data_IF_086278536811
#
_entry.id   IF_086278536811
#
_cell.length_a   1.000
_cell.length_b   1.000
_cell.length_c   1.000
_cell.angle_alpha   90.00
_cell.angle_beta   90.00
_cell.angle_gamma   90.00
#
_symmetry.space_group_name_H-M   'P 1'
#
loop_
_entity.id
_entity.type
_entity.pdbx_description
1 polymer ?
#
# COMPACT_ATOMS: atom_id res chain seq x y z
N UNK A 1 -6.18 -7.97 -7.19
CA UNK A 1 -5.10 -9.31 -6.74
C UNK A 1 -3.38 -9.52 -7.30
N UNK A 2 -3.45 -8.83 -8.59
CA UNK A 2 -1.83 -9.33 -9.16
C UNK A 2 -1.15 -7.71 -8.55
N UNK A 3 -1.65 -6.41 -8.59
CA UNK A 3 -1.11 -5.35 -8.13
C UNK A 3 -0.97 -5.50 -6.89
N UNK A 4 -1.65 -6.19 -6.12
CA UNK A 4 -1.21 -6.75 -4.88
C UNK A 4 -0.06 -7.62 -3.89
N UNK A 5 -0.20 -8.59 -5.46
CA UNK A 5 1.11 -9.80 -5.42
C UNK A 5 2.58 -9.22 -5.93
N UNK A 6 2.24 -8.20 -6.83
CA UNK A 6 3.92 -7.66 -7.78
C UNK A 6 3.78 -6.34 -6.43
N UNK A 7 3.50 -5.64 -5.91
CA UNK A 7 3.29 -5.01 -4.66
C UNK A 7 3.84 -5.64 -3.51
N UNK A 8 3.24 -6.73 -2.95
CA UNK A 8 4.13 -7.55 -1.61
C UNK A 8 5.48 -7.58 -2.16
N UNK A 9 5.50 -8.33 -3.60
CA UNK A 9 7.03 -8.88 -3.76
C UNK A 9 7.92 -7.52 -3.85
N UNK A 10 7.63 -6.30 -4.44
CA UNK A 10 8.52 -5.33 -4.21
C UNK A 10 8.90 -4.56 -3.36
N UNK A 11 7.58 -4.82 -1.89
CA UNK A 11 7.68 -4.30 -0.86
C UNK A 11 8.66 -5.38 -0.37
N UNK A 12 8.50 -7.01 -0.44
CA UNK A 12 9.58 -7.28 0.35
C UNK A 12 11.22 -7.31 0.05
N UNK A 13 11.51 -7.52 -0.88
CA UNK A 13 12.14 -6.92 -1.76
C UNK A 13 13.14 -5.86 -1.23
N UNK A 14 12.69 -4.75 -0.76
CA UNK A 14 12.88 -3.21 -0.44
C UNK A 14 13.03 -3.32 1.37
N UNK A 15 12.17 -4.42 1.98
CA UNK A 15 12.32 -4.25 3.19
C UNK A 15 13.68 -5.69 3.38
N UNK A 16 13.76 -6.69 2.38
CA UNK A 16 15.13 -7.34 2.96
C UNK A 16 16.25 -6.06 2.44
N UNK A 17 16.49 -5.08 1.50
CA UNK A 17 17.69 -4.56 1.26
C UNK A 17 17.65 -3.53 2.46
N UNK A 18 16.52 -2.94 3.17
CA UNK A 18 16.40 -1.82 3.88
C UNK A 18 17.18 -3.16 5.04
N UNK A 19 17.21 -4.23 5.41
CA UNK A 19 17.24 -5.14 6.74
C UNK A 19 18.80 -5.28 6.60
N UNK A 20 19.18 -5.61 5.11
CA UNK A 20 20.94 -5.48 4.88
C UNK A 20 21.57 -4.10 5.26
N UNK A 21 21.05 -3.05 4.77
CA UNK A 21 21.74 -1.73 5.19
C UNK A 21 22.08 -1.92 6.39
N UNK A 22 20.72 -1.48 7.01
CA UNK A 22 20.59 -1.68 9.14
C UNK A 22 21.40 -2.50 9.15
N UNK A 23 21.60 -3.93 8.80
CA UNK A 23 22.97 -4.54 9.48
C UNK A 23 24.22 -4.60 9.09
N UNK A 24 24.37 -4.12 8.02
CA UNK A 24 25.85 -3.07 7.97
C UNK A 24 25.84 -2.10 8.39
N UNK A 25 24.97 -0.92 8.48
CA UNK A 25 25.18 0.15 9.42
C UNK A 25 25.36 0.04 10.70
N UNK A 26 24.73 -1.01 11.53
CA UNK A 26 25.22 -1.48 12.86
C UNK A 26 26.63 -2.08 13.02
N UNK A 27 26.58 -2.79 12.14
CA UNK A 27 28.17 -3.54 12.24
C UNK A 27 29.15 -2.65 12.08
N UNK A 28 28.87 -1.39 11.39
CA UNK A 28 30.21 -0.56 11.16
C UNK A 28 29.92 0.15 12.43
N UNK A 29 28.74 0.65 13.24
CA UNK A 29 28.93 2.01 13.99
C UNK A 29 29.34 0.76 15.45
N UNK A 30 29.05 -0.11 15.33
CA UNK A 30 29.82 -1.51 16.85
C UNK A 30 31.65 -1.37 16.97
N UNK A 31 32.07 -1.40 15.61
CA UNK A 31 33.14 -1.96 14.87
C UNK A 31 33.74 -0.23 15.46
N UNK A 32 32.91 0.92 15.18
CA UNK A 32 33.54 2.20 15.37
C UNK A 32 33.56 2.43 16.84
N UNK A 33 32.40 2.09 17.48
CA UNK A 33 32.42 1.83 19.06
C UNK A 33 33.41 1.27 20.07
N UNK A 34 33.51 0.37 19.32
CA UNK A 34 34.24 -0.50 19.72
C UNK A 34 36.30 0.54 19.48
N UNK A 35 36.04 0.46 18.66
CA UNK A 35 37.44 0.97 18.29
C UNK A 35 38.06 2.14 18.84
N UNK A 36 36.89 3.14 18.47
CA UNK A 36 36.97 4.62 19.38
C UNK A 36 37.23 4.63 20.90
N UNK A 37 35.98 3.86 21.20
CA UNK A 37 36.02 3.66 22.90
C UNK A 37 36.60 2.83 23.84
N UNK A 38 37.55 2.21 23.12
CA UNK A 38 38.05 1.19 23.97
C UNK A 38 39.22 2.02 25.33
N UNK A 39 39.21 1.59 26.58
CA UNK A 39 39.91 2.48 27.71
C UNK A 39 41.15 0.91 28.03
N UNK A 40 42.19 1.84 28.15
CA UNK A 40 43.44 1.10 27.67
C UNK A 40 43.81 0.54 29.33
N UNK A 41 43.47 -0.85 29.41
CA UNK A 41 43.98 -1.81 30.54
C UNK A 41 45.40 -1.97 30.96
N UNK A 42 45.58 -1.50 31.63
CA UNK A 42 46.72 -1.62 33.36
C UNK A 42 47.47 -3.38 33.29
N UNK A 43 47.96 -3.47 32.29
CA UNK A 43 48.54 -4.94 32.09
C UNK A 43 49.52 -5.27 32.99
N UNK A 44 50.28 -4.44 33.62
CA UNK A 44 50.87 -4.60 35.36
C UNK A 44 50.93 -3.62 36.25
N UNK A 45 50.79 -3.66 37.48
CA UNK A 45 50.53 -3.38 38.55
C UNK A 45 52.03 -2.12 38.55
N UNK A 46 53.46 -2.48 38.33
CA UNK A 46 54.74 -2.22 38.33
C UNK A 46 54.31 -0.92 37.50
N UNK A 47 54.12 -0.35 36.15
CA UNK A 47 54.15 0.55 35.84
C UNK A 47 52.88 1.95 35.37
N UNK A 48 52.50 2.81 35.90
CA UNK A 48 51.58 3.26 36.16
C UNK A 48 51.18 4.24 34.91
N UNK A 49 50.00 3.69 34.38
CA UNK A 49 49.17 3.86 33.12
C UNK A 49 49.32 5.70 33.06
N UNK A 50 49.75 6.13 31.57
CA UNK A 50 49.84 7.31 31.54
C UNK A 50 48.99 7.91 30.62
N UNK A 51 48.24 7.11 29.75
CA UNK A 51 46.85 7.49 29.27
C UNK A 51 45.75 6.85 29.63
N UNK A 52 44.84 7.77 29.92
CA UNK A 52 43.02 7.15 30.05
C UNK A 52 42.65 8.40 29.28
N UNK A 53 42.00 7.74 28.50
CA UNK A 53 40.39 8.39 27.53
C UNK A 53 39.68 9.20 28.74
N UNK A 54 39.81 10.59 28.09
CA UNK A 54 39.08 11.03 29.41
C UNK A 54 37.40 10.95 29.43
N UNK A 55 37.30 10.21 28.69
CA UNK A 55 35.17 9.99 29.10
C UNK A 55 35.25 8.21 28.65
N UNK A 56 36.30 7.36 28.66
CA UNK A 56 35.59 6.18 28.27
C UNK A 56 34.86 5.22 29.28
N UNK A 57 33.97 4.67 28.39
CA UNK A 57 33.48 3.64 29.25
C UNK A 57 33.62 2.83 30.66
N UNK A 58 33.36 2.25 31.92
CA UNK A 58 33.58 1.50 32.63
C UNK A 58 33.94 0.34 31.78
N UNK A 59 35.01 -0.70 32.48
CA UNK A 59 34.59 -2.29 32.13
C UNK A 59 33.29 -2.90 31.48
N UNK A 60 32.79 -2.86 32.23
CA UNK A 60 31.25 -3.46 32.65
C UNK A 60 30.46 -3.38 31.72
N UNK A 61 29.90 -1.65 31.82
CA UNK A 61 29.12 -1.03 30.81
C UNK A 61 29.66 -1.13 29.44
N UNK A 62 30.84 -1.50 29.29
CA UNK A 62 31.39 -1.58 27.40
C UNK A 62 31.71 -3.13 27.30
N UNK A 63 31.39 -4.20 28.50
CA UNK A 63 31.20 -5.38 27.85
C UNK A 63 29.73 -5.87 27.47
N UNK A 64 28.58 -4.86 28.85
CA UNK A 64 27.41 -4.96 28.28
C UNK A 64 26.82 -4.29 26.99
N UNK A 65 27.69 -3.00 26.71
CA UNK A 65 27.08 -2.68 25.37
C UNK A 65 27.96 -3.76 24.11
N UNK A 66 28.94 -4.00 24.44
CA UNK A 66 29.12 -5.65 22.98
C UNK A 66 28.47 -6.49 23.52
N UNK A 67 27.93 -7.04 24.20
CA UNK A 67 26.77 -8.22 24.40
C UNK A 67 25.71 -7.56 23.92
N UNK A 68 25.41 -6.57 23.82
CA UNK A 68 24.08 -5.92 23.28
C UNK A 68 24.06 -5.80 21.71
N UNK A 69 25.43 -5.11 21.21
CA UNK A 69 25.66 -5.28 19.55
C UNK A 69 25.63 -6.38 19.22
N UNK A 70 26.03 -7.44 19.87
CA UNK A 70 26.29 -9.45 19.06
C UNK A 70 24.81 -8.99 19.39
N UNK A 71 23.98 -9.31 20.30
CA UNK A 71 22.57 -9.97 20.28
C UNK A 71 21.76 -8.82 19.09
N UNK A 72 21.92 -7.58 18.88
CA UNK A 72 21.38 -7.48 18.04
C UNK A 72 21.76 -7.61 16.42
N UNK A 73 22.75 -8.04 15.92
CA UNK A 73 23.59 -8.38 14.83
C UNK A 73 23.12 -9.89 14.72
N UNK A 74 23.07 -10.46 15.77
CA UNK A 74 22.63 -11.87 15.80
C UNK A 74 20.91 -11.46 15.02
N UNK A 75 19.94 -11.13 16.01
CA UNK A 75 18.51 -10.68 15.43
C UNK A 75 18.33 -10.42 14.25
N UNK A 76 19.29 -9.46 13.84
CA UNK A 76 19.23 -9.06 12.31
C UNK A 76 19.32 -9.74 11.54
N UNK A 77 20.60 -10.66 11.89
CA UNK A 77 20.83 -11.83 10.95
C UNK A 77 19.75 -12.87 10.28
N UNK A 78 19.19 -13.00 11.63
CA UNK A 78 17.85 -13.84 11.80
C UNK A 78 16.62 -13.77 10.50
N UNK A 79 16.72 -12.30 11.11
CA UNK A 79 15.57 -11.66 10.06
C UNK A 79 15.87 -10.97 8.76
N UNK A 80 17.07 -11.24 8.56
CA UNK A 80 17.58 -11.54 6.92
C UNK A 80 17.35 -13.09 6.29
N UNK A 81 17.74 -13.83 7.11
CA UNK A 81 17.48 -15.20 6.73
C UNK A 81 16.24 -15.25 6.85
N UNK A 82 15.40 -15.08 7.72
CA UNK A 82 13.80 -15.07 7.05
C UNK A 82 12.88 -14.51 6.28
N UNK A 83 13.42 -13.16 5.40
CA UNK A 83 13.09 -12.58 4.69
C UNK A 83 13.80 -12.77 3.35
N UNK A 84 14.41 -13.65 3.63
CA UNK A 84 15.22 -14.42 2.27
C UNK A 84 14.87 -15.47 1.83
N UNK A 85 14.42 -16.24 2.84
CA UNK A 85 13.39 -17.21 2.36
C UNK A 85 11.95 -17.44 2.01
N UNK A 86 11.67 -15.95 2.53
CA UNK A 86 10.16 -15.64 2.12
C UNK A 86 10.45 -14.58 0.63
N UNK A 87 11.68 -14.66 0.09
CA UNK A 87 11.51 -14.41 -1.63
C UNK A 87 11.04 -15.40 -2.59
N UNK A 88 9.92 -14.53 -2.97
CA UNK A 88 9.49 -15.68 -4.42
C UNK A 88 10.57 -16.30 -4.87
N UNK A 89 10.65 -17.77 -5.16
CA UNK A 89 11.91 -18.32 -6.10
C UNK A 89 11.45 -18.07 -7.82
N UNK A 90 12.85 -18.05 -8.23
CA UNK A 90 13.14 -17.88 -9.64
C UNK A 90 12.28 -18.43 -10.83
N UNK A 91 11.99 -19.92 -10.33
CA UNK A 91 11.27 -20.87 -11.13
C UNK A 91 9.58 -20.27 -11.50
N UNK A 92 9.60 -19.56 -11.04
CA UNK A 92 7.58 -18.62 -10.42
C UNK A 92 7.44 -18.01 -11.67
N UNK A 93 8.66 -17.35 -12.34
CA UNK A 93 8.70 -16.32 -13.69
C UNK A 93 7.86 -16.99 -14.78
N UNK A 94 7.94 -17.92 -15.20
CA UNK A 94 7.26 -18.40 -16.71
C UNK A 94 5.52 -18.46 -15.83
N UNK A 95 5.46 -19.34 -14.84
CA UNK A 95 4.23 -19.63 -14.02
C UNK A 95 3.48 -17.87 -13.79
N UNK A 96 3.88 -16.74 -13.44
CA UNK A 96 3.40 -15.73 -12.76
C UNK A 96 3.69 -15.48 -15.02
N UNK A 97 4.17 -14.91 -15.52
CA UNK A 97 3.85 -14.83 -16.84
C UNK A 97 2.45 -15.42 -17.57
N UNK A 98 2.40 -16.32 -17.09
CA UNK A 98 1.07 -16.92 -17.68
C UNK A 98 0.07 -16.58 -17.19
N UNK A 99 0.32 -16.56 -15.38
CA UNK A 99 -1.15 -16.31 -14.65
C UNK A 99 -1.14 -14.85 -14.74
N UNK A 100 -0.25 -13.99 -15.07
CA UNK A 100 -0.52 -12.39 -15.78
C UNK A 100 -0.88 -12.92 -17.39
N UNK A 101 -0.76 -13.18 -18.09
CA UNK A 101 -2.01 -13.43 -19.75
C UNK A 101 -3.41 -14.05 -19.23
N UNK A 102 -3.43 -14.68 -18.45
CA UNK A 102 -4.69 -15.20 -18.37
C UNK A 102 -5.56 -14.24 -17.42
N UNK A 103 -5.06 -13.46 -16.41
CA UNK A 103 -5.89 -12.61 -15.92
C UNK A 103 -6.02 -10.93 -16.60
N UNK A 104 -5.25 -10.94 -17.90
CA UNK A 104 -5.22 -9.94 -18.93
C UNK A 104 -6.68 -10.19 -19.42
N UNK A 105 -7.11 -11.45 -19.56
CA UNK A 105 -7.89 -11.62 -20.85
C UNK A 105 -9.13 -12.00 -20.19
N UNK A 106 -8.94 -12.29 -18.51
CA UNK A 106 -10.32 -12.18 -17.58
C UNK A 106 -10.38 -10.49 -17.47
N UNK A 107 -9.71 -9.47 -17.31
CA UNK A 107 -10.09 -8.52 -16.92
C UNK A 107 -10.50 -7.89 -18.66
N UNK A 108 -10.18 -8.48 -19.67
CA UNK A 108 -10.71 -8.31 -20.73
C UNK A 108 -12.41 -8.41 -20.93
N UNK A 109 -12.35 -9.55 -20.63
CA UNK A 109 -14.09 -9.92 -20.50
C UNK A 109 -14.58 -9.62 -19.54
N UNK A 110 -14.20 -9.22 -18.63
CA UNK A 110 -14.65 -8.40 -17.46
C UNK A 110 -15.57 -7.01 -18.05
N UNK A 111 -14.36 -6.21 -18.38
CA UNK A 111 -14.20 -4.81 -19.50
C UNK A 111 -15.53 -4.60 -19.91
N UNK A 112 -15.53 -6.01 -21.54
CA UNK A 112 -16.74 -5.78 -22.14
C UNK A 112 -18.01 -6.17 -21.45
N UNK A 113 -18.16 -7.04 -20.38
CA UNK A 113 -19.03 -7.36 -19.89
C UNK A 113 -19.52 -6.03 -19.03
N UNK A 114 -19.08 -5.61 -18.26
CA UNK A 114 -19.06 -4.20 -17.84
C UNK A 114 -19.34 -3.22 -18.59
N UNK A 115 -18.65 -2.71 -19.88
CA UNK A 115 -19.42 -1.96 -20.97
C UNK A 115 -20.65 -2.14 -21.30
N UNK A 116 -21.23 -3.21 -21.63
CA UNK A 116 -22.84 -3.91 -21.85
C UNK A 116 -23.56 -3.92 -20.85
N UNK A 117 -23.60 -4.16 -19.76
CA UNK A 117 -24.24 -3.84 -18.63
C UNK A 117 -24.30 -2.37 -18.45
N UNK A 118 -23.62 -1.17 -18.66
CA UNK A 118 -23.60 0.34 -18.88
C UNK A 118 -24.55 0.64 -19.86
N UNK A 119 -24.29 0.26 -20.95
CA UNK A 119 -25.22 0.53 -22.10
C UNK A 119 -26.65 0.29 -21.81
N UNK A 120 -27.01 -1.05 -21.38
CA UNK A 120 -28.33 -1.62 -21.08
C UNK A 120 -28.73 -0.94 -19.80
N UNK A 121 -27.39 -0.13 -19.13
CA UNK A 121 -28.17 1.01 -17.45
C UNK A 121 -28.69 2.36 -18.58
N UNK A 122 -27.96 2.53 -19.48
CA UNK A 122 -27.76 4.07 -20.00
C UNK A 122 -29.61 4.19 -21.11
N UNK A 123 -29.92 2.56 -21.85
CA UNK A 123 -30.93 2.39 -22.46
C UNK A 123 -31.90 2.81 -21.54
N UNK A 124 -32.05 1.81 -20.60
CA UNK A 124 -32.85 2.04 -19.69
C UNK A 124 -33.49 3.16 -19.26
N UNK A 125 -32.62 3.76 -18.50
CA UNK A 125 -32.84 5.25 -17.85
C UNK A 125 -33.13 6.05 -18.92
N UNK A 126 -32.81 6.04 -20.27
CA UNK A 126 -33.26 7.05 -21.63
C UNK A 126 -34.51 6.45 -21.61
N UNK A 127 -35.43 5.24 -21.34
CA UNK A 127 -37.00 4.55 -21.80
C UNK A 127 -37.64 5.06 -20.05
N UNK A 128 -36.72 5.45 -19.39
CA UNK A 128 -37.50 6.18 -18.10
C UNK A 128 -37.60 7.46 -18.32
N UNK A 129 -36.80 8.09 -18.42
CA UNK A 129 -37.18 9.84 -18.99
C UNK A 129 -38.04 9.81 -19.83
N UNK A 130 -38.58 9.18 -21.36
CA UNK A 130 -38.65 9.59 -22.12
C UNK A 130 -40.26 8.57 -21.55
N UNK A 131 -40.42 8.03 -20.41
CA UNK A 131 -41.89 7.63 -20.43
C UNK A 131 -42.29 8.32 -19.18
N UNK A 132 -41.49 9.07 -18.41
CA UNK A 132 -41.40 10.37 -17.22
C UNK A 132 -41.92 11.53 -18.03
N UNK A 133 -41.12 11.80 -19.29
CA UNK A 133 -41.65 13.07 -19.94
C UNK A 133 -42.95 12.91 -20.52
N UNK A 134 -43.30 11.67 -20.73
CA UNK A 134 -44.56 11.49 -21.41
C UNK A 134 -45.73 11.62 -20.44
N UNK A 135 -45.81 10.82 -19.24
CA UNK A 135 -46.20 11.20 -18.27
C UNK A 135 -46.80 12.39 -17.69
N UNK A 136 -45.35 13.25 -17.72
CA UNK A 136 -45.66 14.89 -16.98
C UNK A 136 -46.04 15.62 -18.27
N UNK A 137 -45.93 15.31 -19.56
CA UNK A 137 -46.63 16.05 -20.83
C UNK A 137 -47.93 16.05 -20.94
N UNK A 138 -48.32 14.34 -20.61
CA UNK A 138 -49.85 14.55 -20.86
C UNK A 138 -50.66 14.66 -19.55
N UNK A 139 -50.54 14.84 -18.50
CA UNK A 139 -50.56 15.59 -17.15
C UNK A 139 -50.73 17.56 -17.52
N UNK A 140 -49.90 18.12 -18.63
CA UNK A 140 -50.00 19.28 -18.75
C UNK A 140 -51.06 19.48 -19.84
N UNK A 141 -50.98 18.82 -20.98
CA UNK A 141 -52.03 18.34 -21.42
C UNK A 141 -53.52 18.54 -21.25
N UNK A 142 -53.72 17.86 -20.57
CA UNK A 142 -54.85 17.67 -20.05
C UNK A 142 -55.95 18.87 -19.03
N UNK A 143 -54.45 19.61 -18.30
CA UNK A 143 -55.16 20.88 -17.41
C UNK A 143 -55.41 21.64 -18.61
N UNK A 144 -54.73 22.20 -19.43
CA UNK A 144 -54.97 23.04 -20.35
C UNK A 144 -56.67 22.75 -21.06
N UNK A 145 -56.90 21.57 -21.08
CA UNK A 145 -58.11 20.93 -22.09
C UNK A 145 -59.38 21.24 -21.02
N UNK A 146 -59.14 21.13 -19.48
CA UNK A 146 -60.25 21.62 -18.24
C UNK A 146 -60.49 22.85 -18.46
N UNK A 147 -59.56 23.62 -18.53
CA UNK A 147 -59.15 24.89 -18.43
C UNK A 147 -60.21 26.02 -19.56
N UNK A 148 -59.49 25.62 -20.80
CA UNK A 148 -60.33 26.27 -21.91
C UNK A 148 -61.74 25.55 -22.01
N UNK A 149 -62.10 24.68 -21.74
CA UNK A 149 -63.46 24.43 -21.58
C UNK A 149 -64.31 24.87 -20.73
N UNK A 150 -63.58 25.36 -19.77
CA UNK A 150 -64.37 25.77 -18.62
C UNK A 150 -64.46 27.43 -18.97
N UNK A 151 -63.29 28.51 -19.56
CA UNK A 151 -63.62 29.45 -19.99
C UNK A 151 -65.10 29.88 -21.80
N UNK A 152 -64.91 28.93 -21.86
CA UNK A 152 -66.07 28.87 -23.14
C UNK A 152 -67.31 28.67 -22.29
N UNK A 153 -67.32 28.20 -21.49
CA UNK A 153 -68.69 27.85 -21.09
C UNK A 153 -69.33 29.64 -20.12
N UNK A 154 -68.54 30.32 -19.17
CA UNK A 154 -68.93 31.17 -18.36
C UNK A 154 -69.48 32.56 -19.71
N UNK A 155 -69.06 32.37 -20.40
CA UNK A 155 -69.47 33.04 -21.65
C UNK A 155 -70.96 33.66 -22.56
N UNK A 156 -71.51 32.16 -22.29
CA UNK A 156 -72.88 32.01 -22.77
C UNK A 156 -74.01 32.51 -21.86
N UNK A 157 -73.41 32.83 -20.71
CA UNK A 157 -75.07 33.07 -19.48
C UNK A 157 -75.23 34.58 -19.04
N UNK A 158 -74.13 35.47 -20.40
CA UNK A 158 -74.74 36.72 -19.67
C UNK A 158 -74.56 37.95 -21.00
N UNK A 159 -76.30 37.26 -21.57
CA UNK A 159 -77.11 37.91 -22.61
C UNK A 159 -78.71 37.83 -22.53
#
# INVERSE_FOLDING_TARGET
>A
MINEELSTDMDRITQLQDAILDLLTITSTSIDYITKKTNFEQTSKAIPTTLQAANGPSRAEYQAAIETFVADIIRRSKDVETLAKALPKKDDSSIRAQRLSELQDEIKIANEEYKSALAQSERLLRELQDALDQTLGETTAEQNTIDSSKIEADHEEEI
#
